data_IF_297964420139
#
_entry.id   IF_297964420139
#
_cell.length_a   1.000
_cell.length_b   1.000
_cell.length_c   1.000
_cell.angle_alpha   90.00
_cell.angle_beta   90.00
_cell.angle_gamma   90.00
#
_symmetry.space_group_name_H-M   'P 1'
#
loop_
_entity.id
_entity.type
_entity.pdbx_description
1 polymer ?
#
# COMPACT_ATOMS: atom_id res chain seq x y z
N UNK A 1 -10.50 -11.54 -30.38
CA UNK A 1 -9.34 -12.01 -30.85
C UNK A 1 -8.67 -12.56 -29.71
N UNK A 2 -8.20 -13.61 -30.10
CA UNK A 2 -7.26 -13.75 -28.41
C UNK A 2 -5.72 -13.59 -29.42
N UNK A 3 -5.26 -12.67 -28.48
CA UNK A 3 -3.68 -11.46 -28.58
C UNK A 3 -2.96 -13.11 -28.39
N UNK A 4 -2.01 -13.94 -29.23
CA UNK A 4 -1.22 -14.81 -29.03
C UNK A 4 0.17 -14.04 -28.90
N UNK A 5 0.39 -13.34 -27.73
CA UNK A 5 1.72 -13.28 -27.10
C UNK A 5 2.80 -13.91 -28.41
N UNK A 6 3.75 -13.46 -28.71
CA UNK A 6 5.02 -14.68 -29.46
C UNK A 6 6.16 -14.12 -28.59
N UNK A 7 6.20 -15.89 -27.31
CA UNK A 7 7.54 -15.51 -26.63
C UNK A 7 9.01 -15.15 -27.25
N UNK A 8 9.11 -15.63 -28.32
CA UNK A 8 10.66 -15.44 -28.92
C UNK A 8 10.62 -13.37 -29.11
N UNK A 9 9.86 -12.73 -28.98
CA UNK A 9 10.27 -11.81 -29.38
C UNK A 9 10.16 -10.59 -28.41
N UNK A 10 9.91 -11.48 -27.07
CA UNK A 10 10.23 -10.59 -25.52
C UNK A 10 12.06 -10.34 -24.96
N UNK A 11 12.05 -9.29 -25.06
CA UNK A 11 13.71 -9.41 -24.67
C UNK A 11 13.91 -9.96 -22.90
N UNK A 12 14.91 -10.38 -22.08
CA UNK A 12 14.55 -11.13 -21.19
C UNK A 12 14.58 -9.69 -19.83
N UNK A 13 14.56 -8.68 -20.44
CA UNK A 13 14.21 -7.36 -19.14
C UNK A 13 12.65 -7.20 -19.36
N UNK A 14 12.49 -7.28 -20.51
CA UNK A 14 10.73 -6.79 -20.61
C UNK A 14 10.01 -7.85 -19.73
N UNK A 15 10.65 -9.33 -20.06
CA UNK A 15 10.03 -10.69 -19.43
C UNK A 15 9.80 -11.04 -17.92
N UNK A 16 11.38 -10.47 -17.55
CA UNK A 16 11.12 -9.52 -15.75
C UNK A 16 10.81 -8.63 -15.61
N UNK A 17 10.11 -7.65 -16.50
CA UNK A 17 8.99 -6.61 -15.99
C UNK A 17 7.90 -7.14 -15.82
N UNK A 18 7.52 -7.60 -17.07
CA UNK A 18 6.42 -8.12 -17.50
C UNK A 18 5.56 -9.96 -16.38
N UNK A 19 7.12 -10.47 -16.13
CA UNK A 19 6.32 -11.54 -14.61
C UNK A 19 6.61 -11.02 -13.51
N UNK A 20 7.43 -9.76 -13.26
CA UNK A 20 7.07 -8.88 -11.80
C UNK A 20 5.97 -8.32 -11.90
N UNK A 21 5.59 -7.55 -13.15
CA UNK A 21 4.14 -7.24 -13.20
C UNK A 21 3.08 -8.02 -13.07
N UNK A 22 2.95 -9.37 -13.71
CA UNK A 22 1.97 -10.41 -13.59
C UNK A 22 1.79 -11.32 -11.84
N UNK A 23 2.95 -11.42 -11.14
CA UNK A 23 2.94 -11.71 -10.03
C UNK A 23 2.09 -10.41 -8.67
N UNK A 24 2.75 -9.34 -9.23
CA UNK A 24 1.81 -8.30 -8.81
C UNK A 24 0.11 -8.31 -8.81
N UNK A 25 -0.16 -8.49 -9.94
CA UNK A 25 -1.59 -8.68 -10.69
C UNK A 25 -2.35 -9.72 -9.61
N UNK A 26 -1.46 -10.95 -9.58
CA UNK A 26 -1.89 -12.25 -9.29
C UNK A 26 -2.07 -11.81 -7.74
N UNK A 27 -1.59 -11.26 -7.08
CA UNK A 27 -1.34 -10.58 -5.44
C UNK A 27 -2.63 -9.86 -5.36
N UNK A 28 -2.99 -8.88 -6.56
CA UNK A 28 -3.48 -8.34 -6.11
C UNK A 28 -5.42 -8.70 -6.50
N UNK A 29 -5.21 -9.78 -6.86
CA UNK A 29 -6.41 -10.72 -7.12
C UNK A 29 -6.68 -11.28 -6.24
N UNK A 30 -6.19 -11.43 -5.25
CA UNK A 30 -6.48 -12.31 -3.97
C UNK A 30 -6.83 -11.31 -2.76
N UNK A 31 -6.75 -9.56 -2.93
CA UNK A 31 -6.79 -8.73 -2.08
C UNK A 31 -8.89 -9.11 -1.66
N UNK A 32 -8.76 -8.94 -0.69
CA UNK A 32 -10.61 -9.54 0.37
C UNK A 32 -10.98 -10.89 -0.43
N UNK A 33 -10.42 -12.02 -0.42
CA UNK A 33 -10.70 -13.14 -1.05
C UNK A 33 -9.78 -14.09 0.06
N UNK A 34 -9.22 -13.77 1.04
CA UNK A 34 -8.39 -14.46 2.00
C UNK A 34 -9.22 -14.66 3.57
N UNK A 35 -8.63 -15.25 4.00
CA UNK A 35 -9.19 -15.50 5.47
C UNK A 35 -8.77 -14.23 6.47
N UNK A 36 -9.28 -13.69 6.89
CA UNK A 36 -8.71 -12.58 7.88
C UNK A 36 -8.13 -12.93 9.45
N UNK A 37 -6.94 -13.44 9.48
CA UNK A 37 -6.61 -14.35 10.43
C UNK A 37 -5.23 -13.63 11.17
N UNK A 38 -4.78 -12.57 10.96
CA UNK A 38 -3.50 -12.03 11.35
C UNK A 38 -4.01 -10.92 11.67
N UNK A 39 -3.77 -10.73 12.67
CA UNK A 39 -3.84 -9.12 14.00
C UNK A 39 -2.69 -8.42 14.28
N UNK A 40 -3.18 -7.11 13.62
CA UNK A 40 -2.29 -5.98 13.63
C UNK A 40 -2.59 -5.49 14.94
N UNK A 41 -2.23 -4.62 15.88
CA UNK A 41 -2.35 -3.69 16.90
C UNK A 41 -1.98 -2.61 16.77
N UNK A 42 -2.98 -1.89 16.80
CA UNK A 42 -3.05 -0.66 16.21
C UNK A 42 -2.93 0.31 17.08
N UNK A 43 -2.30 1.26 18.07
CA UNK A 43 -2.51 2.23 19.01
C UNK A 43 -2.95 3.32 18.45
N UNK A 44 -3.55 4.35 19.21
CA UNK A 44 -4.37 5.30 18.82
C UNK A 44 -3.45 6.67 17.69
N UNK A 45 -2.30 6.36 17.86
CA UNK A 45 -1.37 7.46 17.08
C UNK A 45 -1.34 6.47 15.35
N UNK A 46 -0.71 5.23 15.81
CA UNK A 46 -1.37 4.36 13.91
C UNK A 46 -2.81 4.75 13.99
N UNK A 47 -3.65 4.54 14.23
CA UNK A 47 -4.72 4.74 13.94
C UNK A 47 -5.27 5.76 12.93
N UNK A 48 -4.85 7.26 13.66
CA UNK A 48 -4.80 8.32 13.00
C UNK A 48 -4.06 8.21 11.80
N UNK A 49 -3.17 7.78 11.98
CA UNK A 49 -1.73 7.80 10.80
C UNK A 49 -2.64 7.02 9.57
N UNK A 50 -2.98 5.79 10.06
CA UNK A 50 -3.31 5.13 8.69
C UNK A 50 -4.65 5.47 8.39
N UNK A 51 -5.89 5.91 9.04
CA UNK A 51 -7.04 6.62 8.29
C UNK A 51 -6.42 8.03 7.47
N UNK A 52 -5.51 8.31 8.17
CA UNK A 52 -4.60 9.78 7.03
C UNK A 52 -4.05 9.35 5.55
N UNK A 53 -3.44 8.06 5.71
CA UNK A 53 -2.96 7.30 4.52
C UNK A 53 -3.91 7.11 3.70
N UNK A 54 -4.81 6.11 4.25
CA UNK A 54 -5.34 5.47 3.36
C UNK A 54 -6.45 6.72 2.39
N UNK A 55 -6.84 7.90 3.15
CA UNK A 55 -7.51 8.65 2.52
C UNK A 55 -6.89 9.44 1.22
N UNK A 56 -4.93 9.77 1.55
CA UNK A 56 -4.17 10.42 0.47
C UNK A 56 -4.04 9.27 -0.36
N UNK A 57 -4.15 7.63 -0.59
CA UNK A 57 -3.80 7.09 -1.26
C UNK A 57 -5.61 6.81 -2.21
N UNK A 58 -6.81 6.90 -1.70
CA UNK A 58 -8.15 6.98 -2.05
C UNK A 58 -7.89 8.01 -3.20
N UNK A 59 -6.94 9.04 -2.59
CA UNK A 59 -7.38 10.87 -3.76
C UNK A 59 -6.16 10.03 -4.88
N UNK A 60 -5.48 9.22 -4.79
CA UNK A 60 -4.57 8.92 -5.66
C UNK A 60 -5.03 7.52 -6.86
N UNK A 61 -5.86 7.07 -5.76
CA UNK A 61 -7.02 5.85 -7.07
C UNK A 61 -8.21 6.72 -7.93
N UNK A 62 -8.74 7.89 -7.35
CA UNK A 62 -9.63 8.51 -7.52
C UNK A 62 -9.57 9.20 -9.17
N UNK A 63 -8.46 8.97 -9.66
CA UNK A 63 -8.63 9.92 -11.27
C UNK A 63 -7.52 8.60 -11.97
N UNK A 64 -7.46 7.08 -11.42
CA UNK A 64 -6.84 5.86 -12.40
C UNK A 64 -7.60 5.05 -12.93
N UNK A 65 -7.71 4.41 -13.94
CA UNK A 65 -7.93 3.75 -14.63
C UNK A 65 -8.14 2.16 -13.84
N UNK A 66 -7.35 2.22 -12.71
CA UNK A 66 -7.09 0.88 -11.55
C UNK A 66 -8.54 1.14 -10.61
N UNK A 67 -9.16 2.16 -10.70
CA UNK A 67 -11.01 2.01 -10.17
C UNK A 67 -12.06 1.59 -10.25
N UNK A 68 -11.88 0.92 -11.53
CA UNK A 68 -12.90 0.26 -12.24
C UNK A 68 -12.36 -1.45 -12.29
N UNK A 69 -11.43 -1.82 -12.26
CA UNK A 69 -10.26 -2.90 -12.19
C UNK A 69 -10.38 -3.32 -10.89
N UNK A 70 -9.86 -2.54 -9.78
CA UNK A 70 -9.55 -2.95 -8.47
C UNK A 70 -10.52 -2.69 -6.96
N UNK A 71 -12.15 -3.04 -7.45
CA UNK A 71 -12.54 -2.64 -6.38
C UNK A 71 -12.80 -3.31 -5.37
N UNK A 72 -11.89 -4.48 -4.95
CA UNK A 72 -11.57 -5.61 -4.43
C UNK A 72 -10.24 -4.87 -3.86
N UNK A 73 -9.38 -3.61 -3.81
CA UNK A 73 -8.61 -3.37 -2.97
C UNK A 73 -9.25 -1.82 -2.57
N UNK A 74 -10.10 -0.83 -3.21
CA UNK A 74 -10.71 -0.24 -2.98
C UNK A 74 -11.89 -0.66 -1.84
N UNK A 75 -12.24 -2.14 -1.68
CA UNK A 75 -13.18 -2.19 -0.47
C UNK A 75 -12.31 -2.79 0.38
N UNK A 76 -10.70 -3.10 0.15
CA UNK A 76 -10.05 -3.43 1.56
C UNK A 76 -9.46 -1.90 2.15
N UNK A 77 -9.25 -0.88 0.97
CA UNK A 77 -9.06 0.00 1.72
C UNK A 77 -9.93 1.06 2.66
N UNK A 78 -11.29 0.81 2.46
CA UNK A 78 -12.36 0.78 3.07
C UNK A 78 -12.09 0.53 4.25
N UNK A 79 -12.30 -0.70 4.58
CA UNK A 79 -12.31 -1.62 5.59
C UNK A 79 -11.55 -1.10 6.47
N UNK A 80 -10.19 -1.34 6.30
CA UNK A 80 -9.02 -0.44 6.86
C UNK A 80 -9.36 0.51 8.00
N UNK A 81 -10.45 1.54 6.74
CA UNK A 81 -10.32 2.56 7.62
C UNK A 81 -11.76 3.11 8.10
N UNK A 82 -12.60 2.23 7.89
CA UNK A 82 -13.30 1.73 9.25
C UNK A 82 -13.15 1.13 10.27
N UNK A 83 -12.13 0.13 10.08
CA UNK A 83 -11.54 -0.43 11.77
C UNK A 83 -10.93 0.49 12.51
N UNK A 84 -9.99 1.33 11.53
CA UNK A 84 -8.89 2.17 12.00
C UNK A 84 -9.65 3.85 13.08
N UNK A 85 -10.72 3.90 12.25
CA UNK A 85 -12.16 4.81 13.15
C UNK A 85 -12.90 4.39 13.82
N UNK A 86 -13.22 3.07 14.13
CA UNK A 86 -13.49 3.01 14.86
C UNK A 86 -12.78 2.50 16.80
N UNK A 87 -13.35 3.42 17.64
CA UNK A 87 -12.97 3.79 18.77
C UNK A 87 -12.34 2.33 20.00
N UNK A 88 -13.35 1.66 19.26
CA UNK A 88 -13.28 -0.03 20.09
C UNK A 88 -12.53 -0.82 19.64
N UNK A 89 -12.24 -0.53 18.22
CA UNK A 89 -10.86 -1.89 17.48
C UNK A 89 -9.47 -1.50 17.72
N UNK A 90 -8.76 -2.08 18.88
CA UNK A 90 -7.37 -2.01 19.11
C UNK A 90 -7.00 -2.79 18.13
N UNK A 91 -7.21 -3.78 16.96
CA UNK A 91 -7.03 -4.73 16.10
C UNK A 91 -7.42 -4.63 14.65
N UNK A 92 -6.36 -4.53 13.76
CA UNK A 92 -6.37 -4.69 12.14
C UNK A 92 -6.45 -6.18 12.27
N UNK A 93 -7.59 -7.06 11.82
CA UNK A 93 -7.31 -7.76 11.03
C UNK A 93 -7.58 -8.35 9.64
N UNK A 94 -6.27 -8.79 8.94
CA UNK A 94 -5.66 -8.74 7.48
C UNK A 94 -5.42 -10.17 7.36
N UNK A 95 -5.96 -10.75 6.00
CA UNK A 95 -5.47 -12.33 5.33
C UNK A 95 -3.69 -11.96 5.17
N UNK A 96 -3.13 -12.75 4.87
CA UNK A 96 -1.71 -12.61 4.68
C UNK A 96 -1.09 -11.74 3.45
N UNK A 97 -1.97 -11.96 2.43
CA UNK A 97 -2.02 -10.95 0.89
C UNK A 97 -2.64 -9.19 1.46
N UNK A 98 -3.23 -9.25 2.17
CA UNK A 98 -3.90 -8.18 2.39
C UNK A 98 -2.91 -7.15 3.44
N UNK A 99 -1.84 -8.31 4.13
CA UNK A 99 -1.00 -7.53 5.36
C UNK A 99 0.02 -7.26 4.42
N UNK A 100 0.57 -8.23 3.43
CA UNK A 100 1.77 -8.03 2.78
C UNK A 100 1.73 -7.02 1.72
N UNK A 101 0.50 -6.75 1.31
CA UNK A 101 -0.12 -5.36 0.40
C UNK A 101 0.11 -4.29 1.38
N UNK A 102 -0.66 -4.31 2.33
CA UNK A 102 -0.25 -3.12 2.69
C UNK A 102 1.44 -2.33 3.44
N UNK A 103 1.96 -3.58 3.94
CA UNK A 103 3.47 -3.28 4.08
C UNK A 103 4.19 -3.12 3.07
N UNK A 104 3.80 -3.56 1.52
CA UNK A 104 4.38 -3.16 0.48
C UNK A 104 3.99 -1.60 0.65
N UNK A 105 2.53 -1.29 -0.19
CA UNK A 105 2.58 0.19 0.15
C UNK A 105 2.79 0.96 1.01
N UNK A 106 3.12 0.95 2.39
CA UNK A 106 3.60 1.45 3.62
C UNK A 106 5.44 1.83 2.84
N UNK A 107 6.39 0.74 2.30
CA UNK A 107 7.74 0.79 2.19
C UNK A 107 7.97 1.09 1.30
N UNK A 108 7.13 0.71 -0.02
CA UNK A 108 7.33 1.54 -0.87
C UNK A 108 7.26 3.55 -0.43
N UNK A 109 6.25 3.84 -0.18
CA UNK A 109 5.79 5.38 -0.01
C UNK A 109 6.82 5.76 1.40
N UNK A 110 7.49 4.93 2.11
CA UNK A 110 8.69 5.09 3.15
C UNK A 110 10.02 5.38 2.46
N UNK A 111 10.20 4.71 1.47
CA UNK A 111 11.46 4.83 0.38
C UNK A 111 11.82 5.92 -0.39
N UNK A 112 10.01 6.36 -1.10
CA UNK A 112 10.12 7.43 -2.25
C UNK A 112 10.29 8.66 -0.93
N UNK A 113 10.04 8.82 0.28
CA UNK A 113 10.86 9.97 1.24
C UNK A 113 11.63 9.95 1.33
N UNK A 114 12.28 8.98 1.65
CA UNK A 114 14.17 8.72 1.78
C UNK A 114 15.13 9.22 0.78
N UNK A 115 14.40 8.81 -0.52
CA UNK A 115 14.94 9.43 -1.78
C UNK A 115 14.99 10.80 -1.91
N UNK A 116 14.18 11.19 -1.04
CA UNK A 116 13.93 12.98 -1.26
C UNK A 116 15.34 13.95 -1.16
N UNK A 117 15.76 14.50 -2.00
CA UNK A 117 16.84 15.76 -1.99
C UNK A 117 15.80 16.56 -1.43
N UNK A 118 16.47 17.62 -0.96
CA UNK A 118 15.89 18.77 -0.34
C UNK A 118 17.33 19.63 -0.61
N UNK A 119 16.53 20.96 -1.48
CA UNK A 119 17.43 22.16 -1.02
C UNK A 119 17.67 22.85 0.14
N UNK A 120 19.34 23.99 0.83
CA UNK A 120 19.29 23.76 1.86
C UNK A 120 17.90 24.62 2.70
N UNK A 121 17.14 25.84 1.76
CA UNK A 121 16.14 26.91 2.18
C UNK A 121 14.91 25.99 2.82
N UNK A 122 14.69 24.60 2.03
CA UNK A 122 13.33 24.05 2.06
C UNK A 122 13.57 22.81 3.84
N UNK A 123 14.69 23.50 4.44
CA UNK A 123 14.75 22.73 5.82
C UNK A 123 12.89 22.46 6.74
N UNK A 124 12.14 22.98 6.95
CA UNK A 124 11.14 23.33 7.26
C UNK A 124 10.40 22.13 6.78
N UNK A 125 10.07 21.91 4.92
CA UNK A 125 9.63 20.65 4.26
C UNK A 125 10.54 19.25 4.40
N UNK A 126 12.59 19.33 5.06
CA UNK A 126 12.91 17.96 5.44
C UNK A 126 12.25 17.60 6.38
N UNK A 127 12.18 18.71 7.45
CA UNK A 127 11.97 18.15 9.10
C UNK A 127 10.55 17.83 8.94
N UNK A 128 9.47 17.75 7.66
CA UNK A 128 7.77 17.57 7.99
C UNK A 128 7.90 16.08 7.44
N UNK A 129 8.79 15.87 6.20
CA UNK A 129 9.06 14.75 5.47
C UNK A 129 9.95 13.53 6.63
N UNK A 130 10.82 13.85 7.13
CA UNK A 130 11.77 13.39 8.32
C UNK A 130 10.48 12.60 9.02
N UNK A 131 9.57 13.42 9.88
CA UNK A 131 8.53 13.14 10.85
C UNK A 131 7.58 12.19 10.25
N UNK A 132 6.55 12.21 9.26
CA UNK A 132 6.17 11.70 8.14
C UNK A 132 6.74 10.37 8.29
N UNK A 133 8.02 10.09 7.90
CA UNK A 133 8.73 8.69 7.66
C UNK A 133 9.00 8.38 9.01
N UNK A 134 9.08 8.85 10.39
CA UNK A 134 9.17 7.88 11.60
C UNK A 134 8.10 7.79 11.75
N UNK A 135 6.40 8.03 11.15
CA UNK A 135 5.54 7.79 11.62
C UNK A 135 4.96 6.08 10.44
N UNK A 136 5.50 6.50 9.30
CA UNK A 136 5.62 5.47 8.41
C UNK A 136 6.36 4.30 9.07
N UNK A 137 7.54 4.40 9.67
CA UNK A 137 8.36 3.30 10.26
C UNK A 137 7.62 2.81 11.62
N UNK A 138 6.98 3.25 12.42
CA UNK A 138 6.54 2.88 13.64
C UNK A 138 5.21 2.28 13.05
N UNK A 139 4.35 2.72 12.02
CA UNK A 139 3.40 1.92 11.54
C UNK A 139 3.97 0.35 11.08
N UNK A 140 5.25 0.60 10.54
CA UNK A 140 5.23 -0.75 9.26
C UNK A 140 6.20 -1.40 10.71
N UNK A 141 6.43 -1.38 11.54
CA UNK A 141 6.83 -1.94 12.84
C UNK A 141 6.29 -2.75 13.60
N UNK A 142 4.72 -2.24 13.38
CA UNK A 142 3.74 -3.01 13.96
C UNK A 142 3.32 -4.22 13.07
N UNK A 143 3.45 -4.39 11.74
CA UNK A 143 3.72 -5.66 11.10
C UNK A 143 4.65 -6.41 11.14
N UNK A 144 4.09 -7.48 12.05
CA UNK A 144 5.64 -8.39 12.14
C UNK A 144 6.11 -9.36 10.77
#
# INVERSE_FOLDING_TARGET
MKTRINPNAVSPMEMNQMSSMMGMMSSLQKIGKGKRKYSVSLDKASKKFLVKFIDEVKKQFSGSAMADQNKQIYDFLVYIKEVAEKKESTELKVSFEEEEFLKRMLKDSLRGMEGMEFQWYQFIKKRMVKMLASQYRDLLAKFK
#
